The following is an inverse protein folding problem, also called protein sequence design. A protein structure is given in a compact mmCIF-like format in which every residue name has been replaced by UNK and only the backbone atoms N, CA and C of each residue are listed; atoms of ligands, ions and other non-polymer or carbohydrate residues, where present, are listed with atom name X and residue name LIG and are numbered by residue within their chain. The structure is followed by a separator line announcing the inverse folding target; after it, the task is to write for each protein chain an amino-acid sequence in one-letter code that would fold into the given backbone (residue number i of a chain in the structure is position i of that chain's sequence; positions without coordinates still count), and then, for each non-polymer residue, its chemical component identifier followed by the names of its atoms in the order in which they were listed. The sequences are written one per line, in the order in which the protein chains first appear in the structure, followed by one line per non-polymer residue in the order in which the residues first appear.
data_IF_636292800721
#
_entry.id   IF_636292800721
#
_cell.length_a   1.000
_cell.length_b   1.000
_cell.length_c   1.000
_cell.angle_alpha   90.00
_cell.angle_beta   90.00
_cell.angle_gamma   90.00
#
_symmetry.space_group_name_H-M   'P 1'
#
loop_
_entity.id
_entity.type
_entity.pdbx_description
1 polymer ?
#
# COMPACT_ATOMS: atom_id res chain seq x y z
N UNK A 1 36.33 25.39 11.94
CA UNK A 1 34.73 25.17 11.79
C UNK A 1 34.40 25.35 10.13
N UNK A 2 33.92 24.62 9.77
CA UNK A 2 33.56 24.44 8.70
C UNK A 2 32.25 23.91 8.97
N UNK A 3 30.63 24.58 8.67
CA UNK A 3 29.51 24.46 8.58
C UNK A 3 29.40 23.51 7.36
N UNK A 4 29.11 22.51 7.89
CA UNK A 4 28.50 20.68 6.36
C UNK A 4 27.22 21.59 6.88
N UNK A 5 26.85 21.58 5.56
CA UNK A 5 25.26 22.33 4.95
C UNK A 5 24.75 21.08 4.65
N UNK A 6 24.56 20.54 5.73
CA UNK A 6 23.40 19.06 5.91
C UNK A 6 22.64 19.27 4.92
N UNK A 7 22.67 19.04 3.85
CA UNK A 7 21.46 19.64 2.67
C UNK A 7 20.35 18.70 3.32
N UNK A 8 19.31 19.04 3.06
CA UNK A 8 17.74 18.31 3.63
C UNK A 8 17.57 17.77 2.28
N UNK A 9 18.12 17.90 1.35
CA UNK A 9 17.31 17.45 -0.08
C UNK A 9 17.68 15.83 0.00
N UNK A 10 18.42 14.89 1.34
CA UNK A 10 18.84 13.88 1.66
C UNK A 10 17.70 12.78 2.44
N UNK A 11 16.73 13.16 2.80
CA UNK A 11 15.76 12.17 3.66
C UNK A 11 14.73 11.86 2.31
N UNK A 12 13.98 12.55 1.21
CA UNK A 12 12.99 11.95 0.21
C UNK A 12 13.35 12.67 -1.27
N UNK A 13 13.92 12.07 -1.64
CA UNK A 13 14.14 13.26 -3.02
C UNK A 13 12.38 13.86 -3.72
N UNK A 14 12.94 14.73 -4.42
CA UNK A 14 11.57 15.40 -5.07
C UNK A 14 10.59 14.76 -6.05
N UNK A 15 11.54 13.79 -6.52
CA UNK A 15 11.16 13.13 -8.16
C UNK A 15 10.38 11.59 -7.45
N UNK A 16 10.34 11.26 -6.08
CA UNK A 16 9.71 9.93 -5.34
C UNK A 16 8.46 10.78 -4.83
N UNK A 17 8.39 12.16 -4.23
CA UNK A 17 7.10 12.96 -4.31
C UNK A 17 6.36 12.52 -5.22
N UNK A 18 6.78 13.51 -6.22
CA UNK A 18 5.97 13.22 -8.06
C UNK A 18 5.66 12.18 -7.91
N UNK A 19 6.44 10.80 -8.21
CA UNK A 19 6.00 9.50 -8.70
C UNK A 19 5.18 9.02 -7.88
N UNK A 20 4.94 9.44 -6.02
CA UNK A 20 3.88 8.93 -5.28
C UNK A 20 2.73 9.80 -5.38
N UNK A 21 2.45 11.22 -5.89
CA UNK A 21 2.43 12.03 -6.38
C UNK A 21 1.11 11.09 -7.65
N UNK A 22 1.41 11.08 -8.80
CA UNK A 22 1.29 10.69 -9.91
C UNK A 22 0.56 9.09 -9.61
N UNK A 23 1.18 8.47 -8.30
CA UNK A 23 0.94 7.07 -8.33
C UNK A 23 -0.80 7.29 -7.63
N UNK A 24 -1.17 8.03 -6.64
CA UNK A 24 -2.41 8.84 -6.05
C UNK A 24 -3.00 9.10 -6.70
N UNK A 25 -2.37 10.18 -8.13
CA UNK A 25 -4.09 10.69 -9.14
C UNK A 25 -4.19 9.72 -9.86
N UNK A 26 -3.27 8.76 -10.69
CA UNK A 26 -4.08 7.55 -11.55
C UNK A 26 -5.07 7.02 -11.08
N UNK A 27 -5.29 6.51 -10.02
CA UNK A 27 -6.36 5.66 -9.74
C UNK A 27 -7.77 6.19 -9.86
N UNK A 28 -7.94 7.91 -9.60
CA UNK A 28 -8.69 8.46 -9.55
C UNK A 28 -8.99 8.69 -11.27
N UNK A 29 -7.76 9.25 -11.86
CA UNK A 29 -7.78 9.65 -13.23
C UNK A 29 -8.35 8.40 -14.13
N UNK A 30 -7.73 7.57 -14.07
CA UNK A 30 -8.62 6.02 -14.35
C UNK A 30 -10.16 5.81 -14.78
N UNK A 31 -10.22 6.13 -13.43
CA UNK A 31 -12.05 5.87 -13.13
C UNK A 31 -12.76 7.31 -13.57
N UNK A 32 -11.89 8.29 -13.56
CA UNK A 32 -13.09 9.27 -14.53
C UNK A 32 -12.85 9.26 -15.56
N UNK A 33 -11.25 8.91 -16.15
CA UNK A 33 -11.64 9.11 -18.26
C UNK A 33 -12.13 8.17 -18.67
N UNK A 34 -12.45 6.84 -17.57
CA UNK A 34 -13.29 5.93 -18.43
C UNK A 34 -14.95 6.52 -18.19
N UNK A 35 -15.19 6.50 -16.84
CA UNK A 35 -16.91 7.08 -16.84
C UNK A 35 -16.88 8.52 -17.59
N UNK A 36 -16.16 9.15 -18.20
CA UNK A 36 -16.63 10.02 -19.03
C UNK A 36 -17.31 11.29 -18.50
N UNK A 37 -17.20 11.52 -16.80
CA UNK A 37 -18.05 12.44 -16.39
C UNK A 37 -17.50 12.56 -14.87
N UNK A 38 -16.65 13.26 -14.44
CA UNK A 38 -16.64 14.18 -12.75
C UNK A 38 -17.96 13.71 -11.80
N UNK A 39 -19.28 14.39 -12.48
CA UNK A 39 -20.32 14.24 -11.87
C UNK A 39 -20.71 13.07 -11.04
N UNK A 40 -19.50 12.16 -10.36
CA UNK A 40 -19.70 10.49 -9.83
C UNK A 40 -19.27 10.49 -8.38
N UNK A 41 -20.20 11.06 -7.51
CA UNK A 41 -20.12 11.25 -5.86
C UNK A 41 -19.41 10.09 -5.84
N UNK A 42 -19.65 8.73 -5.76
CA UNK A 42 -19.12 7.60 -5.42
C UNK A 42 -17.81 7.42 -5.61
N UNK A 43 -17.39 7.98 -7.07
CA UNK A 43 -16.22 8.00 -7.38
C UNK A 43 -15.21 8.57 -6.25
N UNK A 44 -15.75 9.90 -6.10
CA UNK A 44 -14.95 10.80 -5.57
C UNK A 44 -14.48 10.28 -3.66
N UNK A 45 -15.89 9.60 -3.37
CA UNK A 45 -15.85 8.59 -1.77
C UNK A 45 -14.69 7.77 -1.76
N UNK A 46 -14.82 6.76 -2.94
CA UNK A 46 -13.97 5.82 -3.64
C UNK A 46 -12.33 6.71 -3.38
N UNK A 47 -12.22 7.18 -4.21
CA UNK A 47 -10.41 7.68 -4.17
C UNK A 47 -9.99 8.79 -3.24
N UNK A 48 -11.15 9.29 -2.32
CA UNK A 48 -10.82 9.94 -1.24
C UNK A 48 -10.31 8.62 -0.04
N UNK A 49 -11.29 7.64 0.08
CA UNK A 49 -11.06 6.13 0.98
C UNK A 49 -9.55 5.87 0.38
N UNK A 50 -9.29 5.44 -0.69
CA UNK A 50 -7.81 5.11 -1.43
C UNK A 50 -6.75 6.31 -0.68
N UNK A 51 -6.97 7.10 -1.21
CA UNK A 51 -5.76 8.60 -0.81
C UNK A 51 -5.39 8.45 0.71
N UNK A 52 -6.73 8.57 1.17
CA UNK A 52 -6.90 8.41 2.68
C UNK A 52 -5.70 7.45 3.80
N UNK A 53 -6.58 5.72 3.18
CA UNK A 53 -5.80 4.80 3.35
C UNK A 53 -4.21 4.49 3.47
N UNK A 54 -3.81 5.27 1.64
CA UNK A 54 -2.95 4.53 1.75
C UNK A 54 -2.21 6.11 2.08
N UNK A 55 -2.34 7.33 2.24
CA UNK A 55 -1.21 8.18 3.41
C UNK A 55 -1.31 7.60 5.14
N UNK A 56 -2.12 7.00 5.83
CA UNK A 56 -2.22 6.42 6.93
C UNK A 56 -1.17 5.29 6.91
N UNK A 57 -1.51 4.07 5.37
CA UNK A 57 -0.02 3.19 5.64
C UNK A 57 1.44 3.86 5.39
N UNK A 58 1.34 4.80 4.93
CA UNK A 58 2.90 5.00 5.01
C UNK A 58 3.51 5.93 5.74
N UNK A 59 2.66 6.56 6.60
CA UNK A 59 2.43 7.51 7.63
C UNK A 59 2.85 5.89 9.05
N UNK A 60 2.18 5.33 8.94
CA UNK A 60 1.80 4.27 9.77
C UNK A 60 3.72 3.60 9.59
N UNK A 61 4.07 3.11 8.38
CA UNK A 61 5.30 2.64 8.09
C UNK A 61 6.24 3.46 8.57
N UNK A 62 6.31 4.59 8.38
CA UNK A 62 7.43 5.63 8.72
C UNK A 62 7.85 5.98 10.31
N UNK A 63 6.08 5.73 10.85
CA UNK A 63 6.40 6.12 12.82
C UNK A 63 6.80 4.77 13.15
N UNK A 64 6.41 3.61 12.67
CA UNK A 64 6.79 2.04 13.02
C UNK A 64 7.82 1.25 12.84
N UNK A 65 8.39 1.80 11.75
CA UNK A 65 9.62 0.93 11.41
C UNK A 65 10.13 1.30 10.24
N UNK A 66 11.20 2.48 10.59
CA UNK A 66 12.54 2.82 9.94
C UNK A 66 13.53 2.56 9.77
N UNK A 67 13.95 1.41 10.77
CA UNK A 67 15.41 0.14 10.67
C UNK A 67 14.53 -0.98 9.72
N UNK A 68 13.11 -1.32 9.43
CA UNK A 68 12.95 -2.83 9.10
C UNK A 68 12.63 -1.92 7.38
N UNK A 69 13.27 -1.36 6.65
CA UNK A 69 13.11 -0.38 5.66
C UNK A 69 14.37 -0.79 5.11
N UNK A 70 15.90 -0.62 5.74
CA UNK A 70 16.72 -0.71 5.40
C UNK A 70 17.42 -2.48 5.77
N UNK A 71 16.70 -3.16 6.84
CA UNK A 71 17.09 -4.47 6.63
C UNK A 71 16.56 -5.60 6.05
N UNK A 72 14.96 -4.86 5.49
CA UNK A 72 14.51 -5.82 3.80
C UNK A 72 15.42 -4.95 2.76
N UNK A 73 15.49 -4.67 2.81
CA UNK A 73 16.41 -3.81 1.84
C UNK A 73 17.48 -5.21 1.49
N UNK A 74 17.75 -5.98 2.49
CA UNK A 74 18.74 -7.15 2.83
C UNK A 74 18.09 -8.68 2.23
N UNK A 75 16.85 -8.50 2.82
CA UNK A 75 15.72 -9.80 3.00
C UNK A 75 15.34 -9.64 1.86
N UNK A 76 15.66 -9.50 0.85
CA UNK A 76 14.71 -9.65 -1.37
C UNK A 76 15.23 -10.99 -1.22
N UNK A 77 15.64 -11.90 -0.44
CA UNK A 77 15.58 -13.40 -0.52
C UNK A 77 14.97 -13.84 0.61
N UNK A 78 14.04 -13.68 0.48
CA UNK A 78 12.48 -14.89 0.65
C UNK A 78 12.63 -16.32 0.25
N UNK A 79 13.86 -17.37 0.24
CA UNK A 79 14.10 -18.70 -0.57
C UNK A 79 12.73 -19.05 -0.26
N UNK A 80 12.02 -19.26 -1.51
CA UNK A 80 10.79 -20.06 -1.28
C UNK A 80 9.49 -19.47 -2.52
N UNK A 81 9.41 -18.48 -2.59
CA UNK A 81 8.72 -17.84 -3.63
C UNK A 81 8.95 -18.10 -4.46
N UNK A 82 8.38 -19.11 -5.55
CA UNK A 82 8.37 -19.35 -6.98
C UNK A 82 7.98 -17.99 -7.81
N UNK A 83 9.17 -17.59 -8.27
CA UNK A 83 9.50 -16.87 -9.07
C UNK A 83 7.99 -16.11 -9.83
N UNK A 84 7.64 -17.50 -10.86
CA UNK A 84 6.17 -17.14 -10.26
C UNK A 84 5.13 -16.52 -10.03
N UNK A 85 5.02 -17.25 -9.01
CA UNK A 85 3.92 -16.04 -7.74
C UNK A 85 4.22 -15.22 -7.66
N UNK A 86 5.25 -14.63 -7.82
CA UNK A 86 6.14 -13.11 -7.50
C UNK A 86 5.47 -12.19 -8.50
N UNK A 87 5.69 -13.11 -10.15
CA UNK A 87 5.39 -12.12 -11.16
C UNK A 87 3.86 -12.31 -11.27
N UNK A 88 3.31 -13.23 -10.63
CA UNK A 88 1.85 -13.28 -10.38
C UNK A 88 1.04 -12.52 -9.88
N UNK A 89 1.64 -12.12 -8.76
CA UNK A 89 0.98 -11.42 -7.77
C UNK A 89 1.08 -10.04 -7.95
N UNK A 90 2.11 -9.50 -8.37
CA UNK A 90 2.31 -8.60 -9.00
C UNK A 90 1.76 -7.99 -10.13
N UNK A 91 1.62 -8.70 -11.28
CA UNK A 91 0.22 -8.45 -12.38
C UNK A 91 -1.04 -8.32 -11.61
N UNK A 92 -1.48 -9.13 -10.79
CA UNK A 92 -2.75 -9.66 -10.14
C UNK A 92 -3.09 -8.30 -9.66
N UNK A 93 -2.08 -7.42 -8.84
CA UNK A 93 -2.06 -6.67 -7.60
C UNK A 93 -2.41 -5.06 -9.13
N UNK A 94 -1.14 -5.60 -9.82
CA UNK A 94 -1.51 -4.09 -10.65
C UNK A 94 -2.61 -3.99 -11.76
N UNK A 95 -2.73 -4.87 -12.78
CA UNK A 95 -3.32 -5.27 -13.58
C UNK A 95 -5.14 -5.10 -12.90
N UNK A 96 -5.28 -5.96 -12.21
CA UNK A 96 -6.41 -6.44 -11.52
C UNK A 96 -7.00 -5.54 -11.27
N UNK A 97 -6.30 -4.58 -10.15
CA UNK A 97 -6.81 -3.25 -10.29
C UNK A 97 -7.49 -2.28 -11.17
N UNK A 98 -5.84 -1.79 -11.97
CA UNK A 98 -6.49 -1.51 -13.13
C UNK A 98 -7.50 -1.71 -13.89
N UNK A 99 -8.18 -3.00 -14.26
CA UNK A 99 -9.02 -3.32 -14.92
C UNK A 99 -10.42 -3.53 -13.94
N UNK A 100 -10.67 -3.56 -12.91
CA UNK A 100 -11.44 -3.17 -11.89
C UNK A 100 -11.91 -1.50 -12.03
N UNK A 101 -10.96 -0.91 -11.90
CA UNK A 101 -10.95 0.96 -12.12
C UNK A 101 -11.96 0.83 -13.16
N UNK A 102 -11.14 0.39 -14.58
CA UNK A 102 -11.69 0.70 -16.06
C UNK A 102 -13.34 -0.08 -16.28
N UNK A 103 -12.95 -1.47 -15.75
CA UNK A 103 -14.25 -2.24 -16.04
C UNK A 103 -15.29 -0.95 -14.65
N UNK A 104 -15.23 -0.63 -13.96
CA UNK A 104 -16.38 0.46 -12.93
C UNK A 104 -16.75 1.93 -13.98
N UNK A 105 -15.50 2.73 -14.49
CA UNK A 105 -15.83 3.68 -14.82
C UNK A 105 -16.49 3.29 -16.56
N UNK A 106 -16.28 2.60 -17.51
CA UNK A 106 -17.27 1.94 -18.40
C UNK A 106 -18.80 1.45 -17.14
N UNK A 107 -18.68 0.80 -16.91
CA UNK A 107 -20.15 0.29 -16.13
C UNK A 107 -20.95 1.56 -15.72
N UNK A 108 -20.26 2.72 -15.18
CA UNK A 108 -21.00 3.72 -14.78
C UNK A 108 -21.34 4.58 -16.15
N UNK A 109 -20.51 4.67 -17.78
CA UNK A 109 -20.38 5.04 -18.74
C UNK A 109 -21.75 4.72 -19.46
N UNK A 110 -21.96 3.29 -19.42
CA UNK A 110 -22.96 2.60 -20.30
C UNK A 110 -24.04 2.27 -19.56
N UNK A 111 -24.29 2.35 -18.18
CA UNK A 111 -25.09 1.88 -17.38
C UNK A 111 -24.89 0.23 -16.95
N UNK A 112 -24.32 0.07 -16.86
CA UNK A 112 -24.35 -1.67 -17.25
C UNK A 112 -24.95 -2.51 -15.88
N UNK A 113 -24.85 -1.94 -14.69
CA UNK A 113 -25.15 -2.27 -13.47
C UNK A 113 -26.60 -1.76 -12.91
N UNK A 114 -27.40 -1.81 -12.53
CA UNK A 114 -28.45 -1.42 -11.46
C UNK A 114 -28.61 0.23 -10.78
N UNK A 115 -28.62 0.65 -10.24
CA UNK A 115 -28.37 1.72 -9.49
C UNK A 115 -27.90 1.24 -8.03
N UNK A 116 -27.37 0.95 -7.21
CA UNK A 116 -27.17 0.45 -6.30
C UNK A 116 -27.48 1.73 -5.23
N UNK A 117 -28.34 1.15 -4.35
CA UNK A 117 -28.87 2.14 -3.14
C UNK A 117 -28.12 2.41 -2.25
N UNK A 118 -27.92 3.69 -1.91
CA UNK A 118 -26.38 4.65 -1.68
C UNK A 118 -26.21 3.79 -0.05
N UNK A 119 -27.35 3.41 0.63
CA UNK A 119 -26.92 2.92 2.21
C UNK A 119 -26.14 1.57 1.90
N UNK A 120 -26.21 0.65 1.49
CA UNK A 120 -25.46 -0.45 0.61
C UNK A 120 -24.15 -0.03 0.33
N UNK A 121 -23.72 0.82 -0.36
CA UNK A 121 -22.24 1.34 -0.70
C UNK A 121 -22.03 2.18 0.98
N UNK A 122 -22.08 2.51 1.80
CA UNK A 122 -21.83 2.88 2.97
C UNK A 122 -21.66 1.99 3.81
N UNK A 123 -22.30 0.95 3.88
CA UNK A 123 -22.14 -0.47 4.71
C UNK A 123 -21.09 -1.13 4.47
N UNK A 124 -20.76 -1.45 2.70
CA UNK A 124 -19.13 -1.81 2.51
C UNK A 124 -18.34 -1.22 2.56
N UNK A 125 -18.24 0.44 3.05
CA UNK A 125 -17.60 1.31 3.08
C UNK A 125 -16.78 1.23 4.75
N UNK A 126 -17.97 1.05 5.53
CA UNK A 126 -17.48 0.56 7.01
C UNK A 126 -17.09 -0.65 7.36
N UNK A 127 -17.40 -1.73 6.14
CA UNK A 127 -16.98 -2.92 6.31
C UNK A 127 -15.23 -2.91 6.05
N UNK A 128 -15.21 -2.32 4.70
CA UNK A 128 -13.54 -2.20 4.33
C UNK A 128 -13.07 -1.26 5.45
N UNK A 129 -13.04 -0.05 6.13
CA UNK A 129 -12.41 0.52 6.67
C UNK A 129 -12.35 0.03 7.96
N UNK A 130 -13.58 -1.26 8.50
CA UNK A 130 -13.04 -1.77 9.57
C UNK A 130 -12.03 -2.74 9.65
N UNK A 131 -12.27 -3.70 8.85
CA UNK A 131 -11.13 -4.50 7.93
C UNK A 131 -9.50 -4.07 8.03
N UNK A 132 -9.49 -2.82 7.61
CA UNK A 132 -8.01 -1.92 7.46
C UNK A 132 -7.96 -2.07 8.66
N UNK A 133 -8.57 -1.41 9.55
CA UNK A 133 -8.31 -1.08 10.81
C UNK A 133 -7.77 -2.47 11.76
N UNK A 134 -8.58 -3.59 11.85
CA UNK A 134 -8.37 -4.90 12.33
C UNK A 134 -6.99 -4.98 11.68
N UNK A 135 -6.78 -4.94 10.17
CA UNK A 135 -5.63 -5.85 9.88
C UNK A 135 -4.19 -4.47 10.52
N UNK A 136 -4.32 -3.39 10.21
CA UNK A 136 -3.34 -2.26 10.92
C UNK A 136 -3.36 -2.40 12.25
N UNK A 137 -4.18 -2.82 13.08
CA UNK A 137 -3.58 -3.24 14.63
C UNK A 137 -3.41 -4.45 14.68
N UNK A 138 -3.82 -5.99 14.10
CA UNK A 138 -3.22 -6.79 14.37
C UNK A 138 -1.60 -6.77 13.99
N UNK A 139 -0.88 -5.36 12.85
CA UNK A 139 0.14 -5.52 12.63
C UNK A 139 1.37 -4.68 13.48
N UNK A 140 0.40 -4.07 14.37
CA UNK A 140 0.98 -2.94 15.43
C UNK A 140 1.19 -3.83 16.56
N UNK A 141 0.19 -4.68 17.08
CA UNK A 141 0.05 -5.43 18.17
C UNK A 141 0.83 -6.59 18.05
N UNK A 142 0.87 -7.47 16.76
CA UNK A 142 1.98 -8.48 16.76
C UNK A 142 3.48 -7.90 16.07
N UNK A 143 4.25 -7.32 16.89
CA UNK A 143 5.60 -7.58 17.09
C UNK A 143 5.82 -8.76 16.62
N UNK A 144 5.28 -9.52 16.87
CA UNK A 144 5.69 -11.10 16.73
C UNK A 144 5.60 -11.79 15.07
N UNK A 145 4.80 -11.24 14.57
CA UNK A 145 4.40 -11.83 12.86
C UNK A 145 6.01 -11.36 12.35
N UNK A 146 7.16 -11.25 13.01
CA UNK A 146 8.31 -11.58 12.35
C UNK A 146 8.83 -12.35 12.99
N UNK A 147 8.46 -13.10 14.09
CA UNK A 147 8.80 -14.36 14.57
C UNK A 147 8.95 -15.55 13.96
N UNK A 148 9.64 -15.67 13.00
CA UNK A 148 11.01 -17.16 12.39
C UNK A 148 12.64 -16.79 12.80
N UNK A 149 12.40 -17.32 14.54
CA UNK A 149 14.11 -16.93 15.26
C UNK A 149 14.49 -18.21 15.03
N UNK A 150 15.95 -17.73 14.78
CA UNK A 150 16.55 -18.19 14.96
C UNK A 150 18.36 -17.92 15.73
N UNK A 151 18.43 -17.57 16.68
CA UNK A 151 19.40 -16.90 17.72
C UNK A 151 20.41 -16.82 17.17
N UNK A 152 21.56 -15.56 17.63
CA UNK A 152 22.66 -15.66 17.24
C UNK A 152 23.62 -16.57 17.85
N UNK A 153 24.42 -17.44 16.87
CA UNK A 153 25.73 -17.92 17.09
C UNK A 153 26.00 -18.16 18.47
N UNK A 154 25.96 -18.40 19.46
CA UNK A 154 27.04 -18.55 20.54
C UNK A 154 27.71 -19.47 20.44
N UNK A 155 28.54 -19.38 19.16
CA UNK A 155 29.66 -20.70 19.67
C UNK A 155 30.95 -20.21 19.91
N UNK A 156 30.94 -19.36 21.09
CA UNK A 156 32.14 -18.32 21.76
C UNK A 156 32.19 -18.75 23.44
N UNK A 157 30.66 -19.54 23.70
CA UNK A 157 30.39 -19.05 25.32
C UNK A 157 31.19 -20.60 26.12
N UNK A 158 31.40 -21.43 25.05
CA UNK A 158 32.17 -22.89 25.70
C UNK A 158 33.42 -23.09 24.99
N UNK A 159 34.79 -22.44 25.49
CA UNK A 159 35.88 -22.83 25.25
C UNK A 159 36.47 -24.75 25.50
N UNK A 160 35.63 -25.34 24.35
CA UNK A 160 36.82 -26.41 24.66
C UNK A 160 37.82 -26.59 23.45
N UNK A 161 38.99 -26.55 23.89
CA UNK A 161 39.74 -26.90 23.55
C UNK A 161 39.96 -28.02 22.65
#
# INVERSE_FOLDING_TARGET
MTTENHNIDSVIPWRALIGFAIYLLLNPALLFINAGTLKWTMAWTYSGIVIVLTLVSRFAMFRWNPDLAAERANYRTVEGVKSWDRILSALVGIYGNMAILIVAGLDKRFGWSPETPLWVSWIAVIIALTGFAIGTWALVENRFFFGGGAHPNRSRAYGLS
#
